data_IF_042672681032
#
_entry.id   IF_042672681032
#
_cell.length_a   1.000
_cell.length_b   1.000
_cell.length_c   1.000
_cell.angle_alpha   90.00
_cell.angle_beta   90.00
_cell.angle_gamma   90.00
#
_symmetry.space_group_name_H-M   'P 1'
#
loop_
_entity.id
_entity.type
_entity.pdbx_description
1 polymer ?
#
# COMPACT_ATOMS: atom_id res chain seq x y z
N UNK A 1 4.28 7.02 -27.88
CA UNK A 1 4.42 7.54 -26.87
C UNK A 1 4.87 6.42 -25.50
N UNK A 2 6.24 6.79 -24.85
CA UNK A 2 6.69 5.44 -24.03
C UNK A 2 5.74 5.55 -23.13
N UNK A 3 4.66 4.75 -22.76
CA UNK A 3 5.01 4.69 -20.89
C UNK A 3 5.89 4.28 -20.11
N UNK A 4 5.85 5.60 -19.47
CA UNK A 4 6.56 5.38 -18.54
C UNK A 4 5.98 4.29 -17.21
N UNK A 5 6.27 3.15 -17.46
CA UNK A 5 6.31 2.20 -16.56
C UNK A 5 6.68 2.54 -15.42
N UNK A 6 5.15 2.70 -14.61
CA UNK A 6 5.38 3.15 -12.91
C UNK A 6 6.20 1.63 -12.53
N UNK A 7 7.21 1.85 -12.22
CA UNK A 7 8.12 1.05 -11.34
C UNK A 7 7.82 1.33 -9.54
N UNK A 8 8.07 0.24 -9.08
CA UNK A 8 7.56 0.27 -7.80
C UNK A 8 9.09 -0.25 -6.96
N UNK A 9 10.08 0.41 -6.92
CA UNK A 9 11.16 -0.06 -6.01
C UNK A 9 11.33 0.20 -4.69
N UNK A 10 10.73 0.54 -4.33
CA UNK A 10 10.16 0.69 -2.74
C UNK A 10 9.29 -0.49 -2.05
N UNK A 11 9.16 -0.78 -1.31
CA UNK A 11 8.19 -1.34 -0.20
C UNK A 11 8.04 -0.87 1.05
N UNK A 12 6.95 -1.26 1.38
CA UNK A 12 6.32 -0.62 2.97
C UNK A 12 5.81 -1.37 3.78
N UNK A 13 5.22 -1.90 5.13
CA UNK A 13 4.82 -2.37 5.61
C UNK A 13 3.57 -1.03 6.42
N UNK A 14 2.64 -1.32 6.30
CA UNK A 14 1.52 -0.57 7.50
C UNK A 14 0.60 -1.92 7.92
N UNK A 15 0.54 -1.16 8.98
CA UNK A 15 -0.77 -1.95 10.14
C UNK A 15 -2.21 -1.36 9.65
N UNK A 16 -3.06 -2.24 9.92
CA UNK A 16 -4.65 -1.23 9.73
C UNK A 16 -5.15 -2.48 10.16
N UNK A 17 -6.36 -1.33 10.58
CA UNK A 17 -7.57 -2.32 11.42
C UNK A 17 -8.49 -3.20 9.59
N UNK A 18 -9.02 -4.61 10.22
CA UNK A 18 -9.40 -4.86 9.45
C UNK A 18 -11.11 -4.24 8.10
N UNK A 19 -11.43 -3.75 9.05
CA UNK A 19 -12.73 -3.00 8.92
C UNK A 19 -12.33 -1.64 7.47
N UNK A 20 -10.87 -1.52 7.62
CA UNK A 20 -10.69 -0.09 7.17
C UNK A 20 -9.75 -0.71 6.04
N UNK A 21 -9.66 -2.00 5.57
CA UNK A 21 -8.94 -2.39 4.04
C UNK A 21 -9.79 -2.36 3.13
N UNK A 22 -10.90 -2.43 3.28
CA UNK A 22 -11.86 -2.74 1.48
C UNK A 22 -11.82 -0.61 1.29
N UNK A 23 -11.46 0.53 2.16
CA UNK A 23 -10.93 1.75 1.73
C UNK A 23 -9.72 1.88 1.18
N UNK A 24 -8.65 0.88 1.94
CA UNK A 24 -6.96 0.99 1.35
C UNK A 24 -6.75 0.49 0.31
N UNK A 25 -8.00 -0.85 -0.46
CA UNK A 25 -7.59 -1.09 -1.30
C UNK A 25 -8.65 -0.56 -2.70
N UNK A 26 -9.26 0.23 -2.31
CA UNK A 26 -9.91 0.98 -3.01
C UNK A 26 -9.09 2.32 -3.23
N UNK A 27 -8.06 3.01 -2.59
CA UNK A 27 -7.06 3.34 -2.32
C UNK A 27 -6.35 3.23 -3.37
N UNK A 28 -5.61 2.17 -3.57
CA UNK A 28 -4.79 1.24 -4.55
C UNK A 28 -5.44 1.21 -5.57
N UNK A 29 -6.65 1.60 -6.08
CA UNK A 29 -7.15 1.59 -7.32
C UNK A 29 -6.86 3.07 -7.88
N UNK A 30 -7.36 4.04 -7.44
CA UNK A 30 -7.25 5.45 -7.58
C UNK A 30 -6.09 5.97 -7.63
N UNK A 31 -4.83 4.89 -6.60
CA UNK A 31 -3.04 6.05 -6.75
C UNK A 31 -2.18 4.92 -7.61
N UNK A 32 -1.91 5.35 -8.94
CA UNK A 32 -1.40 4.03 -9.70
C UNK A 32 0.11 4.01 -8.93
N UNK A 33 0.76 4.69 -8.27
CA UNK A 33 1.92 5.33 -7.35
C UNK A 33 2.31 4.32 -6.19
N UNK A 34 1.13 3.10 -5.86
CA UNK A 34 1.01 2.44 -4.74
C UNK A 34 0.38 1.14 -5.46
N UNK A 35 1.09 -0.37 -4.82
CA UNK A 35 0.31 -1.58 -4.92
C UNK A 35 0.83 -2.16 -3.99
N UNK A 36 -0.93 -3.11 -3.49
CA UNK A 36 -0.85 -3.82 -2.45
C UNK A 36 0.05 -4.81 -2.93
N UNK A 37 0.50 -5.80 -2.42
CA UNK A 37 1.98 -6.55 -2.76
C UNK A 37 0.97 -8.28 -2.05
N UNK A 38 0.86 -7.52 -0.84
CA UNK A 38 -0.02 -9.07 0.32
C UNK A 38 -0.39 -8.34 1.34
N UNK A 39 -1.12 -9.20 2.11
CA UNK A 39 -2.02 -9.02 3.43
C UNK A 39 -1.72 -10.02 4.34
N UNK A 40 -1.37 -9.69 5.36
CA UNK A 40 -1.52 -10.57 6.55
C UNK A 40 -2.29 -10.48 7.51
N UNK A 41 -3.19 -10.99 7.69
CA UNK A 41 -4.26 -11.85 8.09
C UNK A 41 -4.63 -12.10 9.30
N UNK A 42 -3.21 -12.53 9.53
CA UNK A 42 -2.94 -13.79 10.78
C UNK A 42 -3.32 -13.23 12.19
N UNK A 43 -3.34 -11.52 12.54
CA UNK A 43 -3.63 -11.09 13.59
C UNK A 43 -5.28 -10.57 13.47
N UNK A 44 -6.55 -10.99 14.07
CA UNK A 44 -8.06 -11.03 13.76
C UNK A 44 -7.81 -9.10 13.95
N UNK A 45 -7.08 -8.47 14.47
CA UNK A 45 -8.12 -7.17 15.26
C UNK A 45 -6.76 -6.36 14.49
N UNK A 46 -5.96 -6.42 13.73
CA UNK A 46 -4.54 -5.96 12.86
C UNK A 46 -3.98 -7.01 12.07
N UNK A 47 -4.40 -6.16 10.85
CA UNK A 47 -3.60 -6.50 9.55
C UNK A 47 -2.35 -5.68 9.10
N UNK A 48 -1.47 -6.93 8.49
CA UNK A 48 -0.21 -6.00 8.30
C UNK A 48 -0.26 -6.25 6.27
N UNK A 49 -0.54 -5.26 5.58
CA UNK A 49 0.03 -4.73 3.95
C UNK A 49 1.44 -4.95 4.46
N UNK A 50 1.85 -5.66 3.04
CA UNK A 50 3.05 -5.30 2.01
C UNK A 50 2.32 -4.26 0.85
N UNK A 51 3.24 -3.23 0.50
CA UNK A 51 2.63 -2.15 -0.40
C UNK A 51 3.98 -1.42 -0.70
N UNK A 52 3.86 -2.06 -2.48
CA UNK A 52 5.03 -1.50 -3.64
C UNK A 52 4.48 -0.27 -3.72
N UNK A 53 5.85 0.56 -3.78
CA UNK A 53 5.48 2.43 -3.67
C UNK A 53 6.37 2.82 -5.16
N UNK A 54 6.08 3.79 -5.56
CA UNK A 54 6.75 4.12 -6.76
C UNK A 54 7.81 5.14 -5.88
N UNK A 55 7.73 5.83 -5.23
CA UNK A 55 9.25 6.70 -4.32
C UNK A 55 9.01 6.30 -2.61
N UNK A 56 10.06 6.72 -2.37
CA UNK A 56 10.74 6.59 -0.48
C UNK A 56 9.72 7.59 -0.15
N UNK A 57 9.34 8.49 -0.20
CA UNK A 57 8.37 9.73 -0.63
C UNK A 57 6.83 9.02 -0.55
N UNK A 58 6.52 8.35 -1.20
CA UNK A 58 5.02 6.93 -1.06
C UNK A 58 5.13 6.74 0.49
N UNK A 59 6.38 5.23 0.32
CA UNK A 59 6.26 5.15 1.26
C UNK A 59 6.08 5.68 2.75
N UNK A 60 7.09 6.67 3.08
CA UNK A 60 7.22 7.25 4.44
C UNK A 60 5.66 7.87 4.60
N UNK A 61 4.97 8.37 3.66
CA UNK A 61 3.35 8.96 3.50
C UNK A 61 3.26 7.62 3.99
N UNK A 62 2.67 7.01 3.49
CA UNK A 62 1.77 6.27 3.71
C UNK A 62 2.25 5.57 5.00
N UNK A 63 3.28 5.41 5.55
CA UNK A 63 3.28 4.72 7.34
C UNK A 63 3.34 5.79 7.91
N UNK A 64 2.87 6.67 7.65
CA UNK A 64 2.19 8.04 8.73
C UNK A 64 0.80 8.29 8.64
N UNK A 65 0.17 7.99 7.40
CA UNK A 65 -1.15 7.79 7.34
C UNK A 65 -1.84 7.00 8.48
N UNK A 66 -1.19 5.64 8.37
CA UNK A 66 -1.40 4.62 8.97
C UNK A 66 -1.05 4.41 10.02
#
# INVERSE_FOLDING_TARGET
MRRHEITHPYVTEIRIDPAQFFDFKRLTQDAPEIRLISCDDSEPDLWTLRVACASEEVACRLQRAW
#
